data_IF_411867067650
#
_entry.id   IF_411867067650
#
_cell.length_a   1.000
_cell.length_b   1.000
_cell.length_c   1.000
_cell.angle_alpha   90.00
_cell.angle_beta   90.00
_cell.angle_gamma   90.00
#
_symmetry.space_group_name_H-M   'P 1'
#
loop_
_entity.id
_entity.type
_entity.pdbx_description
1 polymer ?
#
# COMPACT_ATOMS: atom_id res chain seq x y z
N UNK A 1 -15.89 20.19 -9.32
CA UNK A 1 -14.96 20.89 -10.12
C UNK A 1 -13.93 19.46 -10.07
N UNK A 2 -13.26 19.41 -10.88
CA UNK A 2 -12.19 18.51 -11.14
C UNK A 2 -10.91 19.19 -10.59
N UNK A 3 -10.14 18.22 -9.69
CA UNK A 3 -8.96 19.21 -8.67
C UNK A 3 -7.95 18.18 -9.02
N UNK A 4 -7.46 18.37 -10.15
CA UNK A 4 -5.87 17.37 -10.70
C UNK A 4 -5.00 17.46 -9.72
N UNK A 5 -4.69 18.36 -9.03
CA UNK A 5 -3.46 18.68 -7.65
C UNK A 5 -4.17 17.76 -6.74
N UNK A 6 -5.40 17.64 -6.01
CA UNK A 6 -5.76 16.61 -5.13
C UNK A 6 -5.32 15.06 -5.35
N UNK A 7 -6.42 15.22 -6.26
CA UNK A 7 -5.97 13.49 -7.50
C UNK A 7 -4.48 12.95 -7.18
N UNK A 8 -3.78 13.80 -7.75
CA UNK A 8 -2.49 12.78 -7.70
C UNK A 8 -1.64 13.77 -5.72
N UNK A 9 -1.66 14.50 -5.34
CA UNK A 9 -1.52 14.52 -3.69
C UNK A 9 -2.02 13.01 -3.60
N UNK A 10 -3.40 12.46 -3.15
CA UNK A 10 -4.19 11.54 -2.74
C UNK A 10 -2.93 9.99 -3.41
N UNK A 11 -2.57 10.04 -4.33
CA UNK A 11 -2.18 9.25 -5.35
C UNK A 11 -0.88 8.98 -4.78
N UNK A 12 0.01 9.82 -4.75
CA UNK A 12 1.33 9.78 -4.04
C UNK A 12 1.29 9.44 -2.63
N UNK A 13 0.21 9.88 -1.50
CA UNK A 13 0.24 9.71 -0.25
C UNK A 13 -0.10 7.97 -0.23
N UNK A 14 -1.22 7.55 -1.33
CA UNK A 14 -1.72 6.18 -0.94
C UNK A 14 -0.76 4.86 -1.97
N UNK A 15 -0.05 5.84 -2.28
CA UNK A 15 1.39 4.70 -3.22
C UNK A 15 2.45 4.46 -1.41
N UNK A 16 3.01 5.38 -1.01
CA UNK A 16 3.45 5.79 0.15
C UNK A 16 3.27 4.99 1.55
N UNK A 17 2.20 5.41 1.70
CA UNK A 17 1.10 4.58 2.66
C UNK A 17 1.21 3.54 2.74
N UNK A 18 0.79 2.06 1.88
CA UNK A 18 1.19 1.15 1.93
C UNK A 18 2.53 0.44 1.94
N UNK A 19 3.61 1.21 1.62
CA UNK A 19 5.04 1.31 1.41
C UNK A 19 5.67 1.07 2.91
N UNK A 20 4.83 2.58 3.52
CA UNK A 20 5.32 2.78 4.61
C UNK A 20 4.73 1.64 5.72
N UNK A 21 3.67 1.36 5.52
CA UNK A 21 3.23 -0.17 6.34
C UNK A 21 3.93 -1.19 6.24
N UNK A 22 4.31 -1.62 5.03
CA UNK A 22 5.25 -2.86 4.77
C UNK A 22 6.73 -2.82 5.20
N UNK A 23 7.37 -1.32 5.23
CA UNK A 23 8.74 -1.29 5.98
C UNK A 23 8.52 -1.42 7.63
N UNK A 24 7.45 -1.01 8.16
CA UNK A 24 6.99 -0.91 9.29
C UNK A 24 6.83 -2.52 10.00
N UNK A 25 6.23 -3.45 8.73
CA UNK A 25 5.87 -4.51 9.60
C UNK A 25 7.61 -5.64 9.10
N UNK A 26 8.70 -5.00 8.19
CA UNK A 26 9.79 -5.55 8.13
C UNK A 26 10.89 -5.37 9.26
N UNK A 27 10.67 -3.52 9.96
CA UNK A 27 11.10 -3.80 10.96
C UNK A 27 10.86 -4.57 12.28
N UNK A 28 9.84 -4.52 12.41
CA UNK A 28 8.95 -5.29 13.75
C UNK A 28 9.33 -6.90 13.53
N UNK A 29 9.71 -7.73 12.59
CA UNK A 29 9.60 -8.87 12.49
C UNK A 29 10.96 -9.55 11.91
N UNK A 30 11.39 -8.34 11.00
CA UNK A 30 12.82 -8.95 10.28
C UNK A 30 13.97 -7.96 10.14
N UNK A 31 13.76 -6.98 11.36
CA UNK A 31 15.05 -5.45 11.45
C UNK A 31 16.53 -6.10 11.60
N UNK A 32 16.86 -7.26 11.79
CA UNK A 32 18.52 -7.76 11.54
C UNK A 32 18.34 -8.17 9.89
N UNK A 33 17.66 -8.76 9.41
CA UNK A 33 17.89 -9.01 7.90
C UNK A 33 17.94 -8.35 6.94
N UNK A 34 18.86 -8.34 5.86
CA UNK A 34 18.71 -7.50 5.07
C UNK A 34 17.29 -7.08 4.38
N UNK A 35 16.84 -6.02 3.65
CA UNK A 35 15.48 -5.60 2.98
C UNK A 35 15.56 -6.78 1.90
N UNK A 36 16.56 -7.16 1.20
CA UNK A 36 16.60 -8.13 -0.18
C UNK A 36 16.19 -9.43 0.51
N UNK A 37 16.78 -9.79 1.66
CA UNK A 37 16.02 -10.99 2.18
C UNK A 37 15.07 -11.51 2.64
N UNK A 38 14.69 -9.75 3.37
CA UNK A 38 13.18 -9.89 3.72
C UNK A 38 12.24 -10.38 2.70
N UNK A 39 12.16 -9.52 1.05
CA UNK A 39 11.75 -9.80 0.08
C UNK A 39 11.86 -11.28 -0.61
N UNK A 40 13.04 -11.82 -0.58
CA UNK A 40 13.20 -13.15 -0.88
C UNK A 40 12.11 -13.69 0.06
N UNK A 41 12.57 -14.08 1.37
CA UNK A 41 12.09 -14.86 2.42
C UNK A 41 10.34 -14.39 2.17
N UNK A 42 9.94 -12.96 2.33
CA UNK A 42 8.70 -13.16 2.13
C UNK A 42 7.75 -13.80 0.56
N UNK A 43 8.66 -13.66 -0.53
CA UNK A 43 8.22 -14.77 -1.56
C UNK A 43 7.90 -16.13 -1.60
N UNK A 44 9.55 -16.49 -0.88
CA UNK A 44 9.45 -17.98 -0.86
C UNK A 44 8.61 -18.75 -0.24
N UNK A 45 8.31 -17.72 1.15
CA UNK A 45 6.85 -18.46 2.41
C UNK A 45 5.83 -18.29 1.51
N UNK A 46 5.56 -17.25 0.48
CA UNK A 46 4.24 -16.85 -0.02
C UNK A 46 3.88 -16.47 0.49
N UNK A 47 4.42 -15.33 1.68
CA UNK A 47 3.67 -13.98 2.84
C UNK A 47 3.66 -12.85 2.14
N UNK A 48 4.05 -12.73 1.00
CA UNK A 48 4.47 -11.63 0.17
C UNK A 48 2.92 -11.03 -0.32
N UNK A 49 2.35 -11.83 -0.46
CA UNK A 49 0.79 -11.59 -1.08
C UNK A 49 -0.12 -10.94 0.02
N UNK A 50 0.08 -11.68 1.48
CA UNK A 50 -0.62 -11.34 2.97
C UNK A 50 0.12 -10.20 3.02
N UNK A 51 1.28 -9.60 3.06
CA UNK A 51 1.74 -8.57 4.04
C UNK A 51 1.37 -7.14 2.60
N UNK A 52 1.08 -7.35 1.11
CA UNK A 52 0.66 -6.05 0.36
C UNK A 52 -0.75 -5.78 1.36
N UNK A 53 -1.63 -6.99 1.04
CA UNK A 53 -3.24 -6.82 1.48
C UNK A 53 -3.26 -6.30 2.74
N UNK A 54 -2.41 -6.51 4.17
CA UNK A 54 -2.43 -5.88 4.68
C UNK A 54 -2.55 -4.34 5.07
N UNK A 55 -1.29 -4.36 4.45
CA UNK A 55 -0.86 -2.81 4.05
C UNK A 55 -2.18 -2.13 3.05
N UNK A 56 -2.41 -2.54 2.21
CA UNK A 56 -3.52 -1.49 1.62
C UNK A 56 -4.98 -1.79 2.47
N UNK A 57 -5.45 -2.44 3.11
CA UNK A 57 -6.01 -2.37 4.09
C UNK A 57 -5.77 -1.12 5.11
N UNK A 58 -4.59 -0.96 5.42
CA UNK A 58 -4.11 -0.08 6.37
C UNK A 58 -4.25 1.16 5.79
N UNK A 59 -4.06 1.36 4.47
CA UNK A 59 -4.65 2.53 3.40
C UNK A 59 -6.19 2.70 3.71
N UNK A 60 -6.81 2.10 3.53
CA UNK A 60 -8.28 2.59 3.89
C UNK A 60 -8.24 3.45 5.11
N UNK A 61 -7.71 3.23 6.14
CA UNK A 61 -7.48 4.68 6.90
C UNK A 61 -7.32 5.77 6.34
N UNK A 62 -6.21 5.91 5.72
CA UNK A 62 -5.95 7.40 4.83
C UNK A 62 -7.15 7.62 3.91
N UNK A 63 -7.92 6.81 3.53
CA UNK A 63 -8.95 6.92 2.22
C UNK A 63 -10.34 7.27 3.17
N UNK A 64 -10.52 6.81 4.25
CA UNK A 64 -11.78 7.60 4.94
C UNK A 64 -11.26 9.23 5.85
N UNK A 65 -9.56 8.95 6.04
CA UNK A 65 -9.34 10.47 6.75
C UNK A 65 -9.49 11.56 5.25
N UNK A 66 -9.67 11.53 3.98
CA UNK A 66 -9.32 12.29 3.35
C UNK A 66 -11.02 12.33 3.22
N UNK A 67 -12.20 11.36 3.41
CA UNK A 67 -13.41 11.53 3.28
C UNK A 67 -13.76 12.59 4.07
N UNK A 68 -13.35 11.82 5.08
CA UNK A 68 -13.78 12.88 6.44
C UNK A 68 -13.75 14.29 6.05
N UNK A 69 -12.67 15.32 5.83
CA UNK A 69 -12.41 16.07 5.68
C UNK A 69 -12.80 16.61 4.20
N UNK A 70 -14.10 15.82 3.46
CA UNK A 70 -14.11 16.12 2.30
C UNK A 70 -13.31 16.56 1.45
N UNK A 71 -12.33 15.96 1.70
CA UNK A 71 -11.25 15.83 -0.05
C UNK A 71 -11.39 14.72 -0.66
N UNK A 72 -12.25 14.97 -1.56
CA UNK A 72 -13.32 13.77 -2.11
C UNK A 72 -12.42 13.49 -3.48
N UNK A 73 -11.40 14.40 -4.04
CA UNK A 73 -10.39 14.06 -5.02
C UNK A 73 -9.15 13.60 -4.72
N UNK A 74 -9.14 13.38 -3.59
CA UNK A 74 -7.47 13.37 -2.74
C UNK A 74 -7.85 11.97 -2.09
N UNK A 75 -9.13 11.52 -1.65
CA UNK A 75 -9.50 10.09 -1.39
C UNK A 75 -9.77 8.85 -2.66
N UNK A 76 -10.16 9.71 -3.78
CA UNK A 76 -10.02 9.02 -5.17
C UNK A 76 -8.63 9.05 -5.70
N UNK A 77 -7.65 9.45 -5.31
CA UNK A 77 -6.15 9.08 -5.33
C UNK A 77 -5.61 8.47 -4.90
N UNK A 78 -6.07 8.01 -3.61
CA UNK A 78 -5.63 6.49 -2.52
C UNK A 78 -6.44 5.45 -2.80
N UNK A 79 -7.51 5.35 -3.61
CA UNK A 79 -8.35 4.26 -3.76
C UNK A 79 -7.75 3.66 -5.32
N UNK A 80 -7.31 4.87 -6.57
CA UNK A 80 -6.28 4.34 -7.73
C UNK A 80 -5.22 3.78 -6.98
N UNK A 81 -4.67 4.17 -6.13
CA UNK A 81 -3.45 3.62 -5.56
C UNK A 81 -2.81 2.28 -4.83
N UNK A 82 -4.19 2.60 -3.76
CA UNK A 82 -5.16 0.51 -3.62
C UNK A 82 -5.13 -0.27 -4.92
N UNK A 83 -5.94 0.45 -5.64
CA UNK A 83 -6.35 -0.63 -6.80
C UNK A 83 -4.59 -1.23 -7.57
N UNK A 84 -3.90 -0.22 -7.82
CA UNK A 84 -2.57 -0.64 -8.15
C UNK A 84 -2.17 -1.60 -7.81
N UNK A 85 -2.07 -1.72 -5.87
CA UNK A 85 -1.40 -2.99 -5.02
C UNK A 85 -2.10 -3.73 -5.69
N UNK A 86 -3.49 -3.70 -5.12
CA UNK A 86 -4.05 -4.57 -5.63
C UNK A 86 -3.74 -5.41 -6.87
N UNK A 87 -3.74 -5.03 -7.84
CA UNK A 87 -3.28 -5.98 -9.00
C UNK A 87 -2.01 -6.46 -8.88
N UNK A 88 -0.97 -5.79 -7.70
CA UNK A 88 0.29 -6.52 -7.83
C UNK A 88 -0.10 -7.70 -6.69
N UNK A 89 -0.47 -7.52 -5.82
CA UNK A 89 -0.97 -8.60 -5.38
C UNK A 89 -1.41 -9.66 -5.35
N UNK A 90 -2.40 -9.48 -6.63
CA UNK A 90 -2.77 -10.12 -7.22
C UNK A 90 -1.74 -11.35 -8.43
N UNK A 91 -1.01 -10.41 -8.79
CA UNK A 91 0.09 -10.45 -9.27
C UNK A 91 0.87 -11.88 -8.75
N UNK A 92 1.71 -11.04 -7.83
CA UNK A 92 2.46 -11.88 -6.67
C UNK A 92 1.96 -13.43 -6.78
N UNK A 93 -0.02 -13.35 -6.29
CA UNK A 93 -0.36 -14.61 -5.56
C UNK A 93 -0.68 -15.55 -7.01
N UNK A 94 -0.47 -15.59 -7.96
CA UNK A 94 -0.41 -16.24 -9.18
C UNK A 94 0.90 -16.39 -9.93
N UNK A 95 1.50 -16.10 -9.30
CA UNK A 95 3.23 -16.25 -9.66
C UNK A 95 3.87 -16.93 -8.91
N UNK A 96 3.61 -16.79 -7.14
CA UNK A 96 4.11 -17.28 -6.18
C UNK A 96 3.24 -18.53 -5.89
#
# INVERSE_FOLDING_TARGET
MYNKRQLLIGTVIGILVPAFIMSLIYAIKFGESSVSSFIENAIEQGVAAPIIALSIVGNLGLFFLFLRFEKLWASRGVMIATFLYGLLMLYLKLVS
#
